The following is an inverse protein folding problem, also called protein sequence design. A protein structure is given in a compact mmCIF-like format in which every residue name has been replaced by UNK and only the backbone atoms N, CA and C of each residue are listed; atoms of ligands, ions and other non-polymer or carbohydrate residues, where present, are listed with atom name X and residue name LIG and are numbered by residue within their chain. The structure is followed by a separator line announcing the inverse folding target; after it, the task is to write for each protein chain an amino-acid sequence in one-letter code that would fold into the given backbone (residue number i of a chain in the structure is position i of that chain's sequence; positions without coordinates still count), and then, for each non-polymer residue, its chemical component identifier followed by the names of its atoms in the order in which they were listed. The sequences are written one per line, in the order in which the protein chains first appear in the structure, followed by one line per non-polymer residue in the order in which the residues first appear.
data_IF_808796805026
#
_entry.id   IF_808796805026
#
_cell.length_a   1.000
_cell.length_b   1.000
_cell.length_c   1.000
_cell.angle_alpha   90.00
_cell.angle_beta   90.00
_cell.angle_gamma   90.00
#
_symmetry.space_group_name_H-M   'P 1'
#
loop_
_entity.id
_entity.type
_entity.pdbx_description
1 polymer ?
#
# COMPACT_ATOMS: atom_id res chain seq x y z
N UNK A 1 -30.71 0.11 28.25
CA UNK A 1 -30.14 1.89 27.99
C UNK A 1 -29.17 1.73 29.21
N UNK A 2 -29.17 1.13 30.68
CA UNK A 2 -28.51 1.01 32.24
C UNK A 2 -27.34 0.31 31.79
N UNK A 3 -27.70 -0.77 31.62
CA UNK A 3 -26.54 -1.92 31.49
C UNK A 3 -25.52 -1.67 31.15
N UNK A 4 -25.67 -0.79 29.64
CA UNK A 4 -24.21 -0.55 28.49
C UNK A 4 -23.39 0.83 29.21
N UNK A 5 -24.05 1.31 29.56
CA UNK A 5 -23.01 2.71 30.92
C UNK A 5 -22.04 2.01 31.69
N UNK A 6 -22.61 0.84 32.31
CA UNK A 6 -21.47 0.47 33.37
C UNK A 6 -20.45 -0.58 32.85
N UNK A 7 -20.35 -0.75 31.61
CA UNK A 7 -19.32 -1.52 30.99
C UNK A 7 -18.04 -0.74 30.62
N UNK A 8 -18.51 0.56 30.16
CA UNK A 8 -17.26 1.51 29.61
C UNK A 8 -16.78 2.00 30.60
N UNK A 9 -17.09 2.41 31.60
CA UNK A 9 -16.85 2.81 32.77
C UNK A 9 -15.89 1.94 33.44
N UNK A 10 -16.32 0.68 33.55
CA UNK A 10 -15.17 -0.52 34.52
C UNK A 10 -13.49 -0.87 33.64
N UNK A 11 -14.13 -0.38 31.62
CA UNK A 11 -12.70 -1.06 31.25
C UNK A 11 -11.58 0.43 31.37
N UNK A 12 -12.17 1.87 31.93
CA UNK A 12 -11.16 2.59 31.80
C UNK A 12 -10.33 2.49 32.98
N UNK A 13 -10.57 1.73 34.08
CA UNK A 13 -9.48 1.65 35.42
C UNK A 13 -8.75 0.97 34.64
N UNK A 14 -8.98 -0.03 34.16
CA UNK A 14 -8.07 -1.25 34.13
C UNK A 14 -6.69 -0.78 33.01
N UNK A 15 -6.88 -0.34 31.60
CA UNK A 15 -5.78 -0.29 30.63
C UNK A 15 -4.55 0.75 31.10
N UNK A 16 -4.27 1.16 32.17
CA UNK A 16 -3.19 1.98 32.45
C UNK A 16 -2.24 1.43 32.72
N UNK A 17 -2.25 0.25 33.22
CA UNK A 17 -0.22 -0.80 33.25
C UNK A 17 -0.23 -2.08 32.92
N UNK A 18 -1.13 -1.57 31.84
CA UNK A 18 -0.80 -3.32 30.86
C UNK A 18 -0.19 -3.25 29.61
N UNK A 19 -0.18 -1.79 29.26
CA UNK A 19 -0.20 -1.27 27.47
C UNK A 19 1.44 -2.04 26.70
N UNK A 20 2.61 -1.91 27.90
CA UNK A 20 3.54 -1.64 27.22
C UNK A 20 4.23 -3.78 27.20
N UNK A 21 3.11 -4.53 28.08
CA UNK A 21 3.33 -5.85 27.85
C UNK A 21 2.84 -6.72 26.88
N UNK A 22 1.11 -6.04 26.53
CA UNK A 22 0.40 -6.27 25.31
C UNK A 22 1.26 -6.29 24.05
N UNK A 23 2.20 -4.93 24.04
CA UNK A 23 2.39 -4.69 22.77
C UNK A 23 3.41 -5.64 22.17
N UNK A 24 4.43 -6.02 22.98
CA UNK A 24 5.73 -7.25 22.60
C UNK A 24 5.39 -8.58 22.23
N UNK A 25 3.75 -9.08 22.77
CA UNK A 25 3.64 -10.06 22.87
C UNK A 25 2.71 -9.86 20.94
N UNK A 26 1.56 -9.35 21.05
CA UNK A 26 1.37 -8.71 19.81
C UNK A 26 2.11 -8.43 18.49
N UNK A 27 3.12 -7.81 18.88
CA UNK A 27 4.33 -7.39 18.04
C UNK A 27 4.71 -8.83 17.29
N UNK A 28 5.11 -9.92 18.47
CA UNK A 28 5.74 -11.15 17.75
C UNK A 28 4.84 -11.72 16.87
N UNK A 29 3.23 -11.85 17.47
CA UNK A 29 2.41 -12.31 16.29
C UNK A 29 2.01 -11.59 14.62
N UNK A 30 2.50 -10.01 15.29
CA UNK A 30 2.38 -9.17 13.86
C UNK A 30 3.52 -9.72 12.93
N UNK A 31 4.62 -9.34 13.46
CA UNK A 31 6.04 -10.38 12.67
C UNK A 31 6.03 -11.82 12.62
N UNK A 32 5.30 -12.91 12.96
CA UNK A 32 5.40 -13.89 12.47
C UNK A 32 5.08 -14.04 10.74
N UNK A 33 5.95 -14.43 10.50
CA UNK A 33 5.85 -14.58 8.81
C UNK A 33 4.88 -15.76 8.32
N UNK A 34 3.58 -15.85 8.56
CA UNK A 34 2.86 -16.48 7.76
C UNK A 34 2.48 -16.10 6.63
N UNK A 35 2.86 -17.52 5.53
CA UNK A 35 2.54 -17.07 4.12
C UNK A 35 1.00 -17.00 3.91
N UNK A 36 0.97 -15.87 3.22
CA UNK A 36 -0.25 -15.13 2.65
C UNK A 36 -0.22 -16.24 1.70
N UNK A 37 -1.85 -17.39 1.30
CA UNK A 37 -2.12 -18.12 0.63
C UNK A 37 -2.08 -17.22 -0.60
N UNK A 38 -1.48 -17.51 -1.77
CA UNK A 38 -1.21 -17.32 -3.21
C UNK A 38 -2.57 -17.23 -3.89
N UNK A 39 -3.13 -15.50 -3.46
CA UNK A 39 -5.20 -16.17 -4.71
C UNK A 39 -4.73 -16.24 -6.09
N UNK A 40 -3.75 -16.27 -6.88
CA UNK A 40 -3.86 -16.64 -7.86
C UNK A 40 -4.01 -18.25 -8.00
N UNK A 41 -3.71 -19.25 -6.92
CA UNK A 41 -3.82 -20.96 -6.92
C UNK A 41 -5.02 -20.89 -6.36
N UNK A 42 -5.79 -19.91 -5.59
CA UNK A 42 -7.13 -20.06 -4.60
C UNK A 42 -8.30 -19.90 -5.68
N UNK A 43 -7.84 -18.86 -6.92
CA UNK A 43 -8.84 -18.75 -7.91
C UNK A 43 -9.18 -19.35 -9.11
N UNK A 44 -8.07 -20.46 -8.88
CA UNK A 44 -8.36 -21.31 -9.82
C UNK A 44 -7.87 -20.88 -11.62
N UNK A 45 -7.17 -19.95 -11.13
CA UNK A 45 -6.86 -19.04 -13.19
C UNK A 45 -6.41 -20.17 -13.92
N UNK A 46 -6.63 -19.81 -15.04
CA UNK A 46 -6.66 -20.44 -16.25
C UNK A 46 -5.02 -20.80 -16.26
N UNK A 47 -3.78 -22.01 -16.38
CA UNK A 47 -2.95 -22.13 -16.08
C UNK A 47 -1.82 -21.25 -16.46
N UNK A 48 -1.99 -20.73 -18.30
CA UNK A 48 -1.03 -19.64 -18.55
C UNK A 48 -1.05 -18.33 -17.81
N UNK A 49 -2.26 -17.74 -17.55
CA UNK A 49 -2.51 -17.03 -16.27
C UNK A 49 -2.22 -16.45 -15.42
N UNK A 50 -2.20 -17.72 -14.47
CA UNK A 50 -1.49 -17.99 -13.18
C UNK A 50 -0.15 -18.24 -12.78
N UNK A 51 0.62 -18.87 -14.01
CA UNK A 51 2.19 -19.03 -14.09
C UNK A 51 2.39 -17.95 -14.38
N UNK A 52 2.13 -16.58 -14.67
CA UNK A 52 3.06 -15.51 -15.34
C UNK A 52 3.04 -14.57 -14.13
N UNK A 53 1.96 -15.05 -13.13
CA UNK A 53 2.09 -14.00 -11.85
C UNK A 53 2.58 -14.23 -10.77
N UNK A 54 3.00 -15.68 -10.76
CA UNK A 54 3.46 -16.33 -9.93
C UNK A 54 4.93 -15.83 -9.36
N UNK A 55 5.39 -16.18 -7.62
CA UNK A 55 6.25 -15.08 -7.19
C UNK A 55 7.20 -15.90 -7.15
N UNK A 56 8.66 -15.56 -8.11
CA UNK A 56 9.67 -16.44 -7.89
C UNK A 56 10.84 -15.78 -7.47
N UNK A 57 11.35 -16.50 -6.06
CA UNK A 57 12.70 -15.98 -5.78
C UNK A 57 14.14 -15.72 -6.29
N UNK A 58 14.62 -14.53 -6.32
CA UNK A 58 15.61 -14.16 -7.39
C UNK A 58 16.90 -15.37 -6.45
N UNK A 59 17.65 -16.21 -7.28
CA UNK A 59 18.44 -17.18 -6.64
C UNK A 59 19.75 -16.59 -6.24
N UNK A 60 20.22 -16.75 -4.84
CA UNK A 60 21.19 -16.19 -4.36
C UNK A 60 22.38 -16.67 -5.02
N UNK A 61 22.83 -15.74 -5.96
CA UNK A 61 24.33 -16.50 -6.53
C UNK A 61 25.16 -16.34 -5.47
N UNK A 62 25.65 -17.35 -4.51
CA UNK A 62 27.01 -16.99 -3.88
C UNK A 62 28.09 -16.60 -4.39
N UNK A 63 29.12 -15.45 -3.68
CA UNK A 63 29.69 -14.67 -3.80
C UNK A 63 30.93 -15.55 -3.24
N UNK A 64 31.69 -16.43 -4.20
CA UNK A 64 32.83 -16.83 -3.55
C UNK A 64 34.27 -15.98 -4.35
N UNK A 65 34.78 -14.99 -3.27
CA UNK A 65 35.80 -14.47 -3.79
C UNK A 65 37.28 -14.71 -4.16
N UNK A 66 37.47 -14.48 -5.47
CA UNK A 66 39.08 -14.36 -5.76
C UNK A 66 39.40 -13.06 -5.98
N UNK A 67 40.72 -12.98 -4.79
CA UNK A 67 41.43 -11.76 -4.31
C UNK A 67 42.72 -11.86 -5.53
N UNK A 68 42.59 -10.74 -6.28
CA UNK A 68 43.82 -9.66 -6.23
C UNK A 68 43.61 -8.79 -7.56
N UNK A 69 44.79 -7.70 -7.14
CA UNK A 69 44.80 -6.76 -8.38
C UNK A 69 44.46 -5.43 -8.93
N UNK A 70 44.87 -4.53 -8.12
CA UNK A 70 43.97 -3.09 -8.09
C UNK A 70 44.60 -2.42 -9.88
N UNK A 71 44.30 -1.96 -11.07
CA UNK A 71 44.58 -1.35 -11.64
C UNK A 71 43.80 -0.58 -11.69
N UNK A 72 44.24 0.92 -11.03
CA UNK A 72 43.59 1.83 -11.58
C UNK A 72 42.89 2.47 -13.00
N UNK A 73 41.81 2.73 -12.89
CA UNK A 73 41.42 3.48 -14.30
C UNK A 73 40.15 4.69 -14.18
N UNK A 74 40.14 5.83 -13.96
CA UNK A 74 39.22 6.53 -14.10
C UNK A 74 37.83 6.65 -15.06
N UNK A 75 36.85 6.19 -14.21
CA UNK A 75 35.74 6.37 -15.48
C UNK A 75 34.48 7.05 -14.44
N UNK A 76 34.27 8.16 -15.06
CA UNK A 76 32.83 9.10 -15.55
C UNK A 76 31.82 8.61 -14.20
N UNK A 77 31.67 9.37 -12.78
CA UNK A 77 29.97 9.53 -12.79
C UNK A 77 28.71 9.93 -13.80
N UNK A 78 28.38 9.21 -14.51
CA UNK A 78 26.67 9.72 -14.94
C UNK A 78 25.54 8.82 -14.05
N UNK A 79 24.46 9.14 -14.49
CA UNK A 79 23.49 10.11 -14.53
C UNK A 79 21.81 10.01 -14.18
N UNK A 80 20.97 10.22 -13.87
CA UNK A 80 19.88 10.33 -13.67
C UNK A 80 19.11 8.68 -13.59
N UNK A 81 18.37 8.71 -12.21
CA UNK A 81 17.51 7.52 -12.47
C UNK A 81 16.02 8.04 -12.60
N UNK A 82 16.00 8.09 -14.37
CA UNK A 82 14.81 8.70 -14.69
C UNK A 82 14.12 7.44 -14.82
N UNK A 83 12.88 6.99 -14.17
CA UNK A 83 11.99 6.09 -14.09
C UNK A 83 11.40 5.78 -16.30
N UNK A 84 11.07 4.83 -16.75
CA UNK A 84 10.85 4.66 -17.92
C UNK A 84 9.37 4.98 -17.47
N UNK A 85 8.63 5.65 -18.63
CA UNK A 85 7.13 5.96 -18.80
C UNK A 85 6.94 4.85 -19.37
N UNK A 86 6.22 3.71 -19.44
CA UNK A 86 6.60 2.19 -20.54
C UNK A 86 5.56 3.19 -21.71
N UNK A 87 6.54 3.09 -22.42
CA UNK A 87 5.81 3.44 -23.83
C UNK A 87 4.77 2.09 -24.23
N UNK A 88 3.65 2.43 -24.59
CA UNK A 88 2.49 1.66 -24.66
C UNK A 88 3.12 1.25 -26.52
N UNK A 89 3.50 0.20 -26.60
CA UNK A 89 3.43 -0.76 -28.19
C UNK A 89 1.77 -0.14 -28.51
N UNK A 90 1.81 0.28 -29.97
CA UNK A 90 0.66 0.47 -30.28
C UNK A 90 -0.20 -0.73 -30.96
N UNK A 91 -0.72 -1.56 -29.99
CA UNK A 91 -1.62 -2.45 -30.12
C UNK A 91 -3.02 -2.39 -29.55
N UNK A 92 -3.40 -1.43 -28.68
CA UNK A 92 -4.62 -1.08 -28.65
C UNK A 92 -5.89 -0.86 -29.45
N UNK A 93 -6.62 -1.34 -29.51
CA UNK A 93 -7.83 -0.68 -30.52
C UNK A 93 -8.29 0.53 -29.94
N UNK A 94 -7.96 2.04 -30.58
CA UNK A 94 -8.12 3.57 -30.16
C UNK A 94 -9.77 3.70 -29.66
N UNK A 95 -10.73 2.58 -29.95
CA UNK A 95 -11.91 2.87 -29.78
C UNK A 95 -12.61 2.05 -28.16
N UNK A 96 -11.48 1.74 -27.70
CA UNK A 96 -11.86 0.99 -26.30
C UNK A 96 -11.17 2.01 -25.22
N UNK A 97 -10.17 3.08 -25.79
CA UNK A 97 -9.55 3.91 -24.65
C UNK A 97 -10.11 5.58 -24.78
N UNK A 98 -11.35 5.27 -23.92
CA UNK A 98 -12.09 6.54 -23.23
C UNK A 98 -11.39 8.44 -23.67
N UNK A 99 -12.30 9.07 -24.05
CA UNK A 99 -11.70 10.50 -23.64
C UNK A 99 -10.75 10.66 -22.19
N UNK A 100 -11.91 10.09 -21.33
CA UNK A 100 -11.80 10.34 -19.69
C UNK A 100 -10.32 9.81 -19.23
N UNK A 101 -9.85 9.01 -19.34
CA UNK A 101 -8.18 8.15 -19.46
C UNK A 101 -7.22 8.97 -20.11
N UNK A 102 -7.38 9.21 -20.91
CA UNK A 102 -6.63 10.47 -21.81
C UNK A 102 -6.33 11.45 -20.97
N UNK A 103 -7.59 12.04 -20.16
CA UNK A 103 -7.62 13.38 -19.26
C UNK A 103 -6.97 12.68 -18.08
N UNK A 104 -7.42 11.31 -17.95
CA UNK A 104 -6.37 11.28 -16.26
C UNK A 104 -4.83 10.98 -16.57
N UNK A 105 -4.24 10.38 -17.65
CA UNK A 105 -3.08 10.43 -17.86
C UNK A 105 -2.52 11.45 -18.16
N UNK A 106 -2.78 12.73 -18.89
CA UNK A 106 -2.54 14.19 -19.18
C UNK A 106 -2.50 14.54 -17.47
N UNK A 107 -3.33 14.55 -16.79
CA UNK A 107 -3.27 14.49 -15.38
C UNK A 107 -2.36 14.40 -14.20
N UNK A 108 -2.17 12.78 -14.80
CA UNK A 108 -1.24 12.08 -13.34
C UNK A 108 0.62 12.55 -14.17
N UNK A 109 0.32 12.83 -15.16
CA UNK A 109 2.22 13.17 -16.00
C UNK A 109 3.09 13.99 -15.04
N UNK A 110 2.30 15.09 -14.40
CA UNK A 110 2.51 16.12 -13.55
C UNK A 110 3.58 15.17 -12.34
N UNK A 111 3.07 14.10 -11.66
CA UNK A 111 2.92 13.23 -10.77
C UNK A 111 4.51 12.29 -11.01
N UNK A 112 4.10 11.78 -12.66
CA UNK A 112 5.32 10.84 -13.32
C UNK A 112 6.78 11.50 -13.34
N UNK A 113 6.48 12.72 -13.65
CA UNK A 113 7.53 13.28 -14.26
C UNK A 113 8.77 13.80 -13.00
N UNK A 114 7.91 14.05 -12.02
CA UNK A 114 8.43 14.09 -10.53
C UNK A 114 9.05 13.23 -9.62
N UNK A 115 8.01 12.30 -10.07
CA UNK A 115 8.43 10.94 -8.94
C UNK A 115 9.68 10.24 -8.87
N UNK A 116 10.52 9.49 -7.77
CA UNK A 116 11.64 8.85 -7.54
C UNK A 116 11.53 8.14 -7.02
N UNK A 117 11.70 7.04 -7.23
CA UNK A 117 11.08 5.77 -6.38
C UNK A 117 11.36 5.44 -5.09
N UNK A 118 11.19 5.02 -3.91
CA UNK A 118 11.71 5.27 -2.67
C UNK A 118 11.30 3.45 -1.85
N UNK A 119 12.11 2.67 -2.30
CA UNK A 119 12.23 1.22 -1.84
C UNK A 119 13.71 0.90 -1.17
N UNK A 120 13.31 0.54 0.50
CA UNK A 120 14.31 -0.41 0.93
C UNK A 120 13.88 -1.37 1.06
N UNK A 121 14.50 -2.51 0.75
CA UNK A 121 14.34 -4.05 1.33
C UNK A 121 14.61 -4.28 2.60
N UNK A 122 13.49 -4.76 3.19
CA UNK A 122 13.68 -5.33 4.85
C UNK A 122 13.15 -4.22 5.39
N UNK A 123 12.59 -3.25 4.89
CA UNK A 123 12.38 -1.87 5.24
C UNK A 123 10.80 -2.08 6.51
N UNK A 124 10.73 -2.06 8.11
CA UNK A 124 9.39 -2.21 8.28
C UNK A 124 9.14 -1.27 9.65
N UNK A 125 7.78 -0.96 9.41
CA UNK A 125 6.94 -0.29 10.04
C UNK A 125 6.21 -0.82 11.04
N UNK A 126 5.87 -0.59 12.19
CA UNK A 126 4.14 -0.35 13.03
C UNK A 126 4.00 0.72 13.68
N UNK A 127 2.54 0.55 12.86
CA UNK A 127 1.44 1.76 13.37
C UNK A 127 0.28 0.82 14.59
N UNK A 128 0.33 1.60 15.64
CA UNK A 128 -0.92 1.51 16.53
C UNK A 128 -2.18 2.40 15.83
N UNK A 129 -2.85 1.56 15.79
CA UNK A 129 -4.15 2.25 15.43
C UNK A 129 -5.15 2.49 16.43
N UNK A 130 -5.56 3.61 16.97
CA UNK A 130 -6.70 4.05 17.77
C UNK A 130 -7.95 4.75 17.22
N UNK A 131 -8.73 4.02 17.95
CA UNK A 131 -10.29 4.73 17.75
C UNK A 131 -10.88 4.61 18.72
N UNK A 132 -11.50 5.94 19.04
CA UNK A 132 -12.32 6.66 19.96
C UNK A 132 -11.58 6.53 21.09
N UNK A 133 -10.06 6.67 21.32
CA UNK A 133 -8.94 7.14 22.35
C UNK A 133 -8.90 5.60 23.04
N UNK A 134 -9.07 4.70 22.35
CA UNK A 134 -8.83 2.97 22.30
C UNK A 134 -7.84 2.60 21.32
N UNK A 135 -6.89 2.01 21.68
CA UNK A 135 -6.00 0.86 20.46
C UNK A 135 -6.81 -0.16 20.12
N UNK A 136 -7.51 0.14 18.59
CA UNK A 136 -8.06 -1.24 17.90
C UNK A 136 -7.38 -2.12 17.16
N UNK A 137 -5.69 -1.64 17.17
CA UNK A 137 -5.00 -2.62 16.47
C UNK A 137 -3.82 -2.26 16.12
N UNK A 138 -2.81 -2.68 15.26
CA UNK A 138 -2.12 -2.44 15.05
C UNK A 138 -1.79 -2.90 13.04
N UNK A 139 -0.97 -1.97 12.44
CA UNK A 139 -0.53 -2.26 11.01
C UNK A 139 1.01 -1.94 11.08
N UNK A 140 1.14 -3.66 10.68
CA UNK A 140 2.67 -3.51 10.06
C UNK A 140 2.66 -3.69 8.67
N UNK A 141 3.46 -2.62 8.07
CA UNK A 141 4.07 -1.94 6.53
C UNK A 141 5.03 -3.07 6.48
N UNK A 142 5.51 -3.50 5.42
CA UNK A 142 6.99 -4.61 5.43
C UNK A 142 7.20 -4.24 3.62
N UNK A 143 8.76 -3.83 3.30
CA UNK A 143 9.23 -3.64 2.21
C UNK A 143 9.92 -5.27 2.02
N UNK A 144 8.80 -6.21 1.61
CA UNK A 144 9.22 -7.70 1.48
C UNK A 144 10.87 -7.62 0.11
N UNK A 145 11.57 -8.86 -0.08
CA UNK A 145 12.57 -9.24 -0.93
C UNK A 145 12.01 -8.97 -2.12
N UNK A 146 12.87 -7.95 -3.29
CA UNK A 146 12.68 -8.19 -4.87
C UNK A 146 12.51 -9.27 -5.12
N UNK A 147 11.49 -9.24 -6.16
CA UNK A 147 11.30 -11.23 -6.46
C UNK A 147 10.75 -10.58 -8.08
N UNK A 148 11.09 -11.93 -8.81
CA UNK A 148 11.04 -12.51 -9.90
C UNK A 148 9.47 -12.56 -10.80
N UNK A 149 8.91 -11.62 -11.31
CA UNK A 149 7.15 -11.56 -12.07
C UNK A 149 6.95 -11.86 -13.20
N UNK A 150 6.29 -12.56 -14.20
CA UNK A 150 6.58 -12.44 -15.82
C UNK A 150 8.10 -11.78 -16.10
N UNK A 151 8.87 -12.11 -15.74
CA UNK A 151 10.82 -11.82 -16.02
C UNK A 151 10.59 -10.53 -16.03
N UNK A 152 9.74 -9.64 -15.06
CA UNK A 152 9.95 -8.44 -14.05
C UNK A 152 11.09 -8.55 -12.77
N UNK A 153 11.86 -7.60 -12.66
CA UNK A 153 11.90 -6.93 -11.30
C UNK A 153 10.85 -6.84 -10.57
N UNK A 154 10.28 -7.25 -9.47
CA UNK A 154 9.08 -6.27 -8.99
C UNK A 154 9.77 -6.39 -7.27
N UNK A 155 9.16 -4.99 -6.79
CA UNK A 155 9.05 -5.08 -5.68
C UNK A 155 7.80 -5.68 -5.33
N UNK A 156 7.88 -5.86 -3.78
CA UNK A 156 6.70 -6.42 -3.45
C UNK A 156 6.64 -5.81 -1.95
N UNK A 157 5.67 -4.74 -1.89
CA UNK A 157 5.15 -4.02 -0.06
C UNK A 157 4.04 -5.60 0.41
N UNK A 158 4.27 -5.48 1.55
CA UNK A 158 2.99 -6.54 2.10
C UNK A 158 2.31 -5.28 3.26
N UNK A 159 1.50 -5.23 3.57
CA UNK A 159 0.84 -4.75 4.64
C UNK A 159 0.01 -5.95 5.67
N UNK A 160 -0.07 -5.72 6.92
CA UNK A 160 -0.58 -6.50 7.63
C UNK A 160 -1.72 -5.88 9.15
N UNK A 161 -2.62 -5.81 8.81
CA UNK A 161 -3.31 -4.92 9.49
C UNK A 161 -4.46 -6.41 10.94
N UNK A 162 -4.27 -6.01 11.70
CA UNK A 162 -4.20 -6.78 13.20
C UNK A 162 -5.10 -6.05 14.41
N UNK A 163 -6.35 -6.41 14.83
CA UNK A 163 -6.77 -5.93 16.25
C UNK A 163 -5.99 -6.10 17.51
N UNK A 164 -5.83 -5.72 18.11
CA UNK A 164 -5.51 -5.88 19.50
C UNK A 164 -6.14 -6.91 20.34
N UNK A 165 -5.85 -7.48 20.89
CA UNK A 165 -6.17 -8.95 21.67
C UNK A 165 -7.23 -8.07 22.72
N UNK A 166 -7.37 -6.84 23.31
CA UNK A 166 -8.25 -6.64 24.49
C UNK A 166 -9.44 -5.75 23.33
N UNK A 167 -9.32 -5.44 21.77
CA UNK A 167 -10.26 -4.92 21.13
C UNK A 167 -11.02 -5.93 20.04
N UNK A 168 -10.59 -7.15 20.33
CA UNK A 168 -10.75 -8.32 19.45
C UNK A 168 -12.48 -8.78 19.75
N UNK A 169 -12.48 -8.75 21.22
CA UNK A 169 -13.93 -8.81 21.92
C UNK A 169 -14.96 -8.27 21.10
N UNK A 170 -14.80 -6.90 20.75
CA UNK A 170 -15.90 -6.32 20.33
C UNK A 170 -16.07 -5.91 18.40
N UNK A 171 -14.49 -6.33 18.44
CA UNK A 171 -14.56 -6.31 16.43
C UNK A 171 -12.96 -6.78 16.64
N UNK A 172 -13.06 -8.23 15.85
CA UNK A 172 -11.93 -8.71 15.55
C UNK A 172 -11.52 -8.70 14.22
N UNK A 173 -10.05 -9.05 13.98
CA UNK A 173 -9.83 -8.43 12.42
C UNK A 173 -8.52 -8.54 12.13
N UNK A 174 -7.87 -9.20 10.78
CA UNK A 174 -6.75 -10.02 10.37
C UNK A 174 -6.49 -9.66 9.56
N UNK A 175 -6.72 -8.70 8.50
CA UNK A 175 -6.35 -8.44 6.64
C UNK A 175 -5.05 -7.85 6.67
N UNK A 176 -4.85 -8.99 5.25
CA UNK A 176 -3.62 -8.59 4.72
C UNK A 176 -3.20 -8.52 3.57
N UNK A 177 -2.40 -7.15 2.76
CA UNK A 177 -2.42 -6.62 1.90
C UNK A 177 -0.86 -7.10 1.04
N UNK A 178 -0.69 -7.72 -0.35
CA UNK A 178 -0.01 -7.90 -1.32
C UNK A 178 0.42 -7.03 -2.26
N UNK A 179 1.31 -5.89 -2.35
CA UNK A 179 1.14 -5.35 -4.00
C UNK A 179 2.51 -5.70 -4.37
N UNK A 180 2.93 -5.35 -5.40
CA UNK A 180 3.63 -6.02 -6.44
C UNK A 180 3.50 -5.03 -7.60
N UNK A 181 4.83 -4.09 -7.65
CA UNK A 181 5.25 -2.94 -8.50
C UNK A 181 6.44 -3.34 -9.11
N UNK A 182 6.76 -3.15 -10.58
CA UNK A 182 7.28 -3.25 -11.46
C UNK A 182 8.99 -2.53 -11.24
N UNK A 183 9.75 -2.50 -11.03
CA UNK A 183 11.14 -1.75 -10.69
C UNK A 183 10.78 -0.54 -11.45
N UNK A 184 11.26 -0.71 -12.94
CA UNK A 184 11.96 -0.54 -13.97
C UNK A 184 10.44 0.90 -13.58
N UNK A 185 9.31 0.72 -14.48
CA UNK A 185 8.08 1.47 -14.58
C UNK A 185 7.54 2.08 -13.19
N UNK A 186 7.50 1.65 -11.83
CA UNK A 186 6.94 1.49 -10.83
C UNK A 186 5.28 1.47 -11.17
N UNK A 187 4.82 0.86 -11.97
CA UNK A 187 3.69 0.13 -12.63
C UNK A 187 2.87 -0.92 -11.48
N UNK A 188 2.12 -1.40 -11.30
CA UNK A 188 1.38 -2.30 -10.01
C UNK A 188 1.37 -3.41 -11.24
N UNK A 189 1.70 -4.92 -10.74
CA UNK A 189 1.70 -6.39 -11.49
C UNK A 189 0.65 -6.73 -10.58
N UNK A 190 0.60 -7.06 -9.76
CA UNK A 190 -0.19 -7.51 -9.17
C UNK A 190 -0.65 -7.29 -7.51
N UNK A 191 -1.90 -7.09 -7.23
CA UNK A 191 -2.62 -6.67 -5.88
C UNK A 191 -3.62 -7.80 -4.96
N UNK A 192 -3.15 -8.22 -4.03
CA UNK A 192 -3.64 -8.80 -3.42
C UNK A 192 -4.27 -8.70 -1.48
N UNK A 193 -5.57 -8.73 -1.67
CA UNK A 193 -6.25 -8.66 -0.33
C UNK A 193 -6.91 -9.63 0.23
N UNK A 194 -6.35 -10.17 1.31
CA UNK A 194 -7.04 -10.89 2.04
C UNK A 194 -7.54 -10.48 3.52
N UNK A 195 -9.20 -10.15 3.65
CA UNK A 195 -9.42 -9.79 4.66
C UNK A 195 -10.46 -10.28 5.48
N UNK A 196 -10.35 -10.76 6.75
CA UNK A 196 -10.32 -11.54 7.72
C UNK A 196 -11.20 -10.71 9.02
N UNK A 197 -12.35 -10.71 8.87
CA UNK A 197 -13.09 -9.62 9.95
C UNK A 197 -14.34 -10.32 10.50
N UNK A 198 -14.78 -10.28 12.09
CA UNK A 198 -15.98 -10.46 12.40
C UNK A 198 -17.16 -10.43 11.73
N UNK A 199 -17.34 -9.50 10.93
CA UNK A 199 -18.85 -9.49 10.14
C UNK A 199 -18.33 -9.91 8.39
N UNK A 200 -17.33 -9.98 7.75
CA UNK A 200 -17.18 -10.36 6.44
C UNK A 200 -15.89 -10.86 6.06
N UNK A 201 -15.70 -11.70 5.38
CA UNK A 201 -14.38 -12.30 4.69
C UNK A 201 -14.42 -11.97 3.30
N UNK A 202 -13.15 -11.21 2.87
CA UNK A 202 -12.69 -10.43 1.45
C UNK A 202 -11.65 -11.89 0.97
N UNK A 203 -11.95 -12.17 -0.40
CA UNK A 203 -10.72 -12.23 -1.13
C UNK A 203 -10.98 -11.25 -2.27
N UNK A 204 -9.61 -10.29 -2.81
CA UNK A 204 -9.69 -9.86 -3.80
C UNK A 204 -8.52 -9.75 -4.65
N UNK A 205 -8.66 -10.04 -5.97
CA UNK A 205 -7.06 -10.13 -6.46
C UNK A 205 -7.12 -9.47 -7.73
N UNK A 206 -6.27 -8.57 -8.01
CA UNK A 206 -6.40 -8.11 -9.39
C UNK A 206 -4.65 -8.02 -9.96
N UNK A 207 -4.88 -8.56 -11.42
CA UNK A 207 -3.51 -8.70 -12.25
C UNK A 207 -3.47 -7.98 -13.33
N UNK A 208 -2.92 -6.97 -13.91
CA UNK A 208 -2.41 -5.37 -14.50
C UNK A 208 -1.92 -5.43 -15.74
N UNK A 209 -2.06 -5.79 -17.01
CA UNK A 209 -1.73 -5.68 -18.40
C UNK A 209 -1.84 -4.59 -18.64
N UNK A 210 -0.53 -3.84 -19.03
CA UNK A 210 -0.23 -2.53 -19.20
C UNK A 210 0.03 -2.26 -20.93
N UNK A 211 0.28 -3.86 -21.43
CA UNK A 211 0.31 -4.02 -22.62
C UNK A 211 -0.93 -3.89 -23.63
N UNK A 212 -2.01 -4.40 -22.73
CA UNK A 212 -3.32 -4.54 -23.11
C UNK A 212 -4.01 -3.65 -22.79
N UNK A 213 -3.59 -2.65 -21.75
CA UNK A 213 -4.48 -1.63 -20.89
C UNK A 213 -5.43 -2.31 -20.34
N UNK A 214 -5.23 -3.64 -19.91
CA UNK A 214 -6.15 -3.98 -18.86
C UNK A 214 -6.15 -4.19 -17.60
N UNK A 215 -7.09 -4.29 -16.21
CA UNK A 215 -7.00 -4.71 -15.05
C UNK A 215 -8.23 -6.17 -15.38
N UNK A 216 -7.52 -7.50 -14.70
CA UNK A 216 -8.28 -8.28 -14.46
C UNK A 216 -8.67 -8.58 -12.60
N UNK A 217 -9.53 -8.86 -12.20
CA UNK A 217 -10.48 -9.11 -11.41
C UNK A 217 -10.63 -10.23 -10.82
N UNK A 218 -10.41 -10.99 -9.54
CA UNK A 218 -11.42 -11.66 -9.11
C UNK A 218 -11.95 -11.40 -7.43
N UNK A 219 -12.82 -11.27 -6.85
CA UNK A 219 -13.55 -10.74 -5.70
C UNK A 219 -14.04 -11.72 -5.55
N UNK A 220 -14.36 -12.10 -3.88
CA UNK A 220 -15.34 -13.01 -3.05
C UNK A 220 -15.28 -12.31 -2.07
N UNK A 221 -16.70 -12.03 -1.49
CA UNK A 221 -16.79 -11.63 -0.45
C UNK A 221 -18.30 -12.62 0.56
N UNK A 222 -18.06 -12.82 1.26
CA UNK A 222 -18.89 -13.79 2.19
C UNK A 222 -19.00 -13.02 3.84
N UNK A 223 -20.39 -12.58 3.61
CA UNK A 223 -20.84 -11.63 4.61
C UNK A 223 -22.16 -12.11 5.20
N UNK A 224 -22.30 -12.58 6.25
CA UNK A 224 -23.99 -13.20 7.10
C UNK A 224 -24.91 -11.66 6.05
N UNK A 225 -25.95 -12.67 4.88
CA UNK A 225 -26.76 -12.49 4.10
C UNK A 225 -26.79 -11.98 2.43
N UNK A 226 -25.53 -11.86 2.58
CA UNK A 226 -24.98 -10.87 1.47
C UNK A 226 -23.50 -11.34 0.62
N UNK A 227 -24.09 -12.73 0.24
CA UNK A 227 -22.39 -12.92 -0.51
C UNK A 227 -21.88 -12.50 -2.01
N UNK A 228 -20.89 -12.69 -1.86
CA UNK A 228 -20.71 -11.84 -3.43
C UNK A 228 -19.76 -12.53 -4.42
N UNK A 229 -19.44 -13.13 -5.48
CA UNK A 229 -18.37 -13.66 -6.36
C UNK A 229 -18.79 -13.49 -7.66
N UNK A 230 -17.33 -12.44 -8.15
CA UNK A 230 -17.23 -11.73 -8.85
C UNK A 230 -16.52 -11.61 -9.82
N UNK A 231 -15.94 -11.87 -10.60
CA UNK A 231 -14.78 -12.01 -11.99
C UNK A 231 -14.78 -11.12 -13.17
N UNK A 232 -13.71 -10.35 -14.04
CA UNK A 232 -13.98 -9.76 -14.99
C UNK A 232 -12.73 -8.82 -15.15
N UNK A 233 -12.81 -8.43 -16.38
CA UNK A 233 -11.90 -6.95 -16.82
C UNK A 233 -12.35 -5.75 -16.90
N UNK A 234 -11.32 -4.68 -16.86
CA UNK A 234 -11.64 -3.42 -17.05
C UNK A 234 -10.66 -2.46 -17.93
N UNK A 235 -11.03 -1.46 -18.22
CA UNK A 235 -9.40 -0.72 -19.03
C UNK A 235 -8.93 0.22 -17.87
N UNK A 236 -8.01 0.04 -18.01
CA UNK A 236 -7.32 0.98 -17.34
C UNK A 236 -6.05 2.15 -17.64
N UNK A 237 -5.82 3.26 -17.39
CA UNK A 237 -5.45 4.31 -17.25
C UNK A 237 -3.62 4.16 -18.24
N UNK A 238 -2.61 4.86 -18.45
CA UNK A 238 -1.75 4.13 -18.67
C UNK A 238 -0.33 4.24 -17.22
N UNK A 239 -1.01 5.18 -16.67
CA UNK A 239 -0.25 5.83 -15.58
C UNK A 239 -1.43 5.24 -14.40
N UNK A 240 -1.94 3.69 -14.10
CA UNK A 240 -2.71 3.30 -12.53
C UNK A 240 -1.74 2.76 -11.85
N UNK A 241 -2.32 3.37 -10.77
CA UNK A 241 -1.77 2.36 -9.15
C UNK A 241 -2.44 1.79 -9.03
N UNK A 242 -2.68 0.71 -8.03
CA UNK A 242 -3.40 0.13 -7.13
C UNK A 242 -3.48 0.63 -5.86
N UNK A 243 -4.48 0.64 -5.22
CA UNK A 243 -4.93 0.92 -3.83
C UNK A 243 -3.55 0.64 -2.89
N UNK A 244 -2.72 0.08 -2.75
CA UNK A 244 -1.47 0.31 -1.80
C UNK A 244 -0.28 0.66 -2.64
N UNK A 245 -0.15 0.18 -3.74
CA UNK A 245 0.99 1.38 -4.49
C UNK A 245 0.66 2.64 -5.14
N UNK A 246 -0.54 2.83 -4.44
CA UNK A 246 -0.52 4.51 -4.74
C UNK A 246 0.06 5.25 -3.38
N UNK A 247 -0.48 4.32 -2.19
CA UNK A 247 0.84 5.03 -1.03
C UNK A 247 2.04 5.24 -0.97
N UNK A 248 2.62 3.98 -1.78
CA UNK A 248 4.43 4.15 -2.07
C UNK A 248 4.23 5.35 -3.09
N UNK A 249 3.48 5.00 -4.02
CA UNK A 249 4.34 6.17 -5.38
C UNK A 249 4.27 7.57 -4.75
N UNK A 250 3.42 8.03 -3.74
CA UNK A 250 2.96 9.55 -3.24
C UNK A 250 4.43 9.14 -2.29
N UNK A 251 4.77 8.50 -2.01
CA UNK A 251 6.22 8.49 -0.85
C UNK A 251 7.50 9.51 -1.82
N UNK A 252 7.46 9.13 -2.68
CA UNK A 252 8.20 9.31 -4.12
C UNK A 252 7.89 10.48 -4.57
N UNK A 253 7.16 11.35 -4.84
CA UNK A 253 7.24 12.50 -4.84
C UNK A 253 7.42 13.70 -4.30
N UNK A 254 7.99 14.77 -4.36
CA UNK A 254 8.07 16.02 -3.84
C UNK A 254 6.96 16.59 -3.62
N UNK A 255 7.05 16.57 -2.07
CA UNK A 255 5.90 17.23 -1.01
C UNK A 255 6.43 18.69 -0.92
N UNK A 256 6.44 19.17 -1.44
CA UNK A 256 6.30 20.62 -0.89
C UNK A 256 4.90 21.19 -0.91
N UNK A 257 5.02 22.11 0.10
CA UNK A 257 3.13 22.57 0.51
C UNK A 257 3.14 23.50 -0.70
N UNK A 258 1.26 23.22 -0.93
CA UNK A 258 0.57 23.84 -2.75
C UNK A 258 0.78 23.22 -3.42
N UNK A 259 1.92 21.80 -3.54
CA UNK A 259 1.92 20.93 -4.47
C UNK A 259 0.29 19.92 -4.83
N UNK A 260 -0.33 20.17 -5.51
CA UNK A 260 -1.44 19.19 -6.34
C UNK A 260 -1.10 18.29 -7.16
N UNK A 261 -1.35 16.69 -6.65
CA UNK A 261 -1.22 15.31 -7.75
C UNK A 261 -2.50 14.85 -7.75
N UNK A 262 -2.56 14.78 -9.42
CA UNK A 262 -4.05 13.68 -9.47
C UNK A 262 -3.30 12.61 -10.43
N UNK A 263 -3.96 11.27 -9.71
CA UNK A 263 -3.66 10.07 -10.48
C UNK A 263 -4.56 8.63 -10.45
N UNK A 264 -4.61 8.30 -11.26
CA UNK A 264 -5.78 6.75 -11.58
C UNK A 264 -5.22 5.93 -10.62
N UNK A 265 -6.20 5.06 -9.80
CA UNK A 265 -5.96 4.24 -8.91
C UNK A 265 -7.56 3.37 -9.36
N UNK A 266 -7.24 1.92 -9.61
CA UNK A 266 -8.03 0.87 -10.20
C UNK A 266 -8.26 0.21 -8.78
N UNK A 267 -9.67 -0.63 -8.72
CA UNK A 267 -9.75 -1.03 -7.33
C UNK A 267 -11.25 -2.10 -8.17
N UNK A 268 -10.94 -3.11 -8.28
CA UNK A 268 -11.85 -4.11 -8.85
C UNK A 268 -12.37 -3.80 -9.91
N UNK A 269 -11.56 -3.44 -11.12
CA UNK A 269 -12.00 -3.04 -12.25
C UNK A 269 -12.58 -1.85 -12.71
N UNK A 270 -12.62 -1.40 -11.48
CA UNK A 270 -12.94 -0.03 -11.76
C UNK A 270 -11.75 1.28 -11.15
N UNK A 271 -11.71 2.69 -12.31
CA UNK A 271 -11.02 3.57 -11.86
C UNK A 271 -11.59 5.13 -11.09
N UNK A 272 -10.45 5.00 -10.19
CA UNK A 272 -10.46 5.99 -9.08
C UNK A 272 -9.63 7.36 -9.29
N UNK A 273 -9.73 8.47 -9.42
CA UNK A 273 -9.50 9.28 -9.57
C UNK A 273 -8.86 9.78 -7.70
N UNK A 274 -7.29 9.62 -7.32
CA UNK A 274 -6.61 9.67 -6.66
C UNK A 274 -6.48 11.38 -6.99
N UNK A 275 -6.82 12.33 -5.89
CA UNK A 275 -5.79 13.72 -5.68
C UNK A 275 -5.23 13.65 -3.91
N UNK A 276 -4.43 13.98 -4.36
CA UNK A 276 -3.30 14.69 -3.20
C UNK A 276 -2.62 16.25 -2.96
N UNK A 277 -3.24 16.59 -1.82
CA UNK A 277 -3.09 18.33 -1.74
C UNK A 277 -2.33 18.34 -0.50
N UNK A 278 -0.93 18.48 -0.76
CA UNK A 278 0.36 18.76 -0.09
C UNK A 278 -0.34 20.01 1.19
N UNK A 279 -0.60 20.04 2.10
CA UNK A 279 -1.30 20.94 3.03
C UNK A 279 -0.14 21.73 3.84
N UNK A 280 0.67 21.10 4.31
CA UNK A 280 1.65 21.62 5.70
C UNK A 280 2.66 20.91 5.87
N UNK A 281 3.87 21.25 5.82
CA UNK A 281 4.83 20.72 6.69
C UNK A 281 5.12 21.29 8.20
N UNK A 282 4.88 20.60 8.69
CA UNK A 282 4.77 20.95 10.55
C UNK A 282 5.60 19.85 11.59
N UNK A 283 5.79 20.23 12.81
CA UNK A 283 6.15 19.11 13.86
C UNK A 283 5.06 18.52 14.38
N UNK A 284 5.01 17.04 14.34
CA UNK A 284 3.98 16.31 15.11
C UNK A 284 4.82 15.98 15.96
N UNK A 285 4.30 15.22 17.46
CA UNK A 285 4.73 14.10 18.20
C UNK A 285 4.76 13.00 17.76
N UNK A 286 5.19 11.79 18.05
CA UNK A 286 4.94 10.71 17.24
C UNK A 286 5.62 9.42 18.40
N UNK A 287 5.03 9.05 18.88
CA UNK A 287 5.43 8.06 20.38
C UNK A 287 6.68 9.07 21.06
N UNK A 288 5.99 10.36 21.28
CA UNK A 288 6.69 11.01 22.49
C UNK A 288 7.58 11.23 22.00
N UNK A 289 7.63 11.57 20.43
CA UNK A 289 9.26 12.16 20.32
C UNK A 289 8.57 13.69 19.16
N UNK A 290 9.18 14.77 18.87
CA UNK A 290 8.75 15.82 17.99
C UNK A 290 9.71 15.39 16.84
N UNK A 291 8.55 15.08 15.71
CA UNK A 291 9.62 14.92 14.66
C UNK A 291 8.84 16.01 13.32
N UNK A 292 9.83 16.50 12.53
CA UNK A 292 9.54 17.27 11.30
C UNK A 292 8.75 16.30 10.04
N UNK A 293 7.57 16.77 10.22
CA UNK A 293 6.51 15.66 9.20
C UNK A 293 5.62 16.73 8.17
N UNK A 294 5.65 16.51 6.85
CA UNK A 294 4.47 16.95 5.67
C UNK A 294 3.44 16.60 5.36
N UNK A 295 2.43 16.69 6.22
CA UNK A 295 0.89 16.48 6.27
C UNK A 295 0.65 16.54 4.78
N UNK A 296 -0.33 15.81 4.17
CA UNK A 296 -0.88 15.50 2.98
C UNK A 296 -2.39 15.10 3.32
N UNK A 297 -3.03 15.29 2.45
CA UNK A 297 -4.73 15.10 2.29
C UNK A 297 -4.85 14.42 1.12
N UNK A 298 -5.83 13.39 1.23
CA UNK A 298 -5.64 12.32 0.37
C UNK A 298 -7.01 12.44 0.08
N UNK A 299 -7.65 12.60 -1.37
CA UNK A 299 -9.21 12.80 -1.68
C UNK A 299 -9.58 11.44 -3.04
N UNK A 300 -10.31 10.29 -2.42
CA UNK A 300 -10.60 9.67 -3.86
C UNK A 300 -12.40 10.23 -4.61
N UNK A 301 -11.93 10.37 -5.81
CA UNK A 301 -13.35 10.81 -6.80
C UNK A 301 -13.62 9.81 -7.68
N UNK A 302 -15.44 9.30 -8.00
CA UNK A 302 -15.37 8.35 -8.70
C UNK A 302 -15.80 9.20 -9.62
N UNK A 303 -15.75 8.86 -11.14
CA UNK A 303 -16.33 9.67 -12.57
C UNK A 303 -17.89 9.46 -12.44
N UNK A 304 -18.17 10.92 -12.58
CA UNK A 304 -19.75 10.99 -12.09
C UNK A 304 -20.70 10.93 -11.11
N UNK A 305 -19.54 10.61 -9.73
CA UNK A 305 -20.82 10.48 -8.44
C UNK A 305 -19.40 11.60 -7.37
N UNK A 306 -20.39 12.52 -7.09
CA UNK A 306 -19.98 13.73 -6.85
C UNK A 306 -19.76 13.02 -5.02
N UNK A 307 -20.01 11.94 -4.81
CA UNK A 307 -19.51 11.32 -3.39
C UNK A 307 -18.00 11.45 -3.17
N UNK A 308 -17.56 12.13 -2.40
CA UNK A 308 -16.25 11.91 -1.79
C UNK A 308 -16.44 10.49 -0.54
N UNK A 309 -15.75 9.44 -0.97
CA UNK A 309 -14.77 9.29 0.53
C UNK A 309 -14.04 9.59 1.23
N UNK A 310 -14.36 9.94 2.68
CA UNK A 310 -14.18 11.21 3.71
C UNK A 310 -12.57 10.95 3.47
N UNK A 311 -11.87 12.83 4.23
CA UNK A 311 -10.83 13.00 3.59
C UNK A 311 -10.10 12.08 4.76
N UNK A 312 -8.77 11.42 3.96
CA UNK A 312 -7.70 10.83 4.87
C UNK A 312 -6.34 12.19 4.90
N UNK A 313 -5.70 11.71 5.98
CA UNK A 313 -4.64 12.81 5.86
C UNK A 313 -3.66 11.81 6.05
N UNK A 314 -2.21 11.88 5.95
CA UNK A 314 -1.14 11.38 5.86
C UNK A 314 0.26 12.47 6.66
N UNK A 315 0.78 11.64 7.16
CA UNK A 315 2.09 12.30 7.42
C UNK A 315 3.26 11.63 7.28
N UNK A 316 4.19 12.33 6.26
CA UNK A 316 5.16 11.73 5.66
C UNK A 316 6.59 12.47 6.69
N UNK A 317 7.40 11.60 6.96
CA UNK A 317 8.74 12.30 7.69
C UNK A 317 9.64 13.24 6.44
N UNK A 318 10.14 13.98 6.89
CA UNK A 318 11.59 15.06 5.95
C UNK A 318 12.47 14.41 5.75
N UNK A 319 12.74 13.19 6.01
CA UNK A 319 13.95 12.34 6.03
C UNK A 319 14.20 11.84 4.47
N UNK A 320 14.90 11.54 4.17
CA UNK A 320 15.40 10.43 2.72
C UNK A 320 14.72 9.19 2.29
N UNK A 321 13.97 8.84 3.44
CA UNK A 321 13.27 7.20 3.41
C UNK A 321 11.84 8.08 3.63
N UNK A 322 11.25 9.19 4.06
CA UNK A 322 9.96 9.83 3.84
C UNK A 322 9.17 8.38 4.42
N UNK A 323 9.54 8.20 5.49
CA UNK A 323 8.66 6.85 6.75
C UNK A 323 6.91 7.50 6.77
N UNK A 324 5.96 7.24 6.50
CA UNK A 324 4.73 6.79 7.14
C UNK A 324 4.80 6.86 8.85
N UNK A 325 4.36 8.59 9.28
CA UNK A 325 4.37 8.72 10.14
C UNK A 325 3.23 8.68 11.53
N UNK A 326 2.16 9.16 10.49
CA UNK A 326 1.11 9.03 11.14
C UNK A 326 -0.30 9.03 9.76
N UNK A 327 -1.63 8.96 10.26
CA UNK A 327 -2.44 9.05 9.50
C UNK A 327 -3.87 9.53 10.34
N UNK A 328 -4.92 10.09 9.31
CA UNK A 328 -5.81 10.30 9.94
C UNK A 328 -6.81 9.45 8.91
N UNK A 329 -8.28 9.29 9.70
CA UNK A 329 -8.69 8.36 8.60
C UNK A 329 -10.13 9.29 8.81
N UNK A 330 -11.15 10.03 8.29
CA UNK A 330 -12.28 10.51 8.52
C UNK A 330 -13.49 9.13 8.55
N UNK A 331 -14.24 8.76 9.39
CA UNK A 331 -15.02 8.20 9.21
C UNK A 331 -16.21 8.29 9.67
N UNK A 332 -17.76 7.73 9.25
CA UNK A 332 -19.32 8.11 9.92
C UNK A 332 -19.17 8.72 11.18
N UNK A 333 -18.37 8.01 12.38
CA UNK A 333 -18.78 8.10 13.50
C UNK A 333 -17.32 8.38 13.96
N UNK A 334 -16.36 9.28 13.90
CA UNK A 334 -15.11 10.01 14.81
C UNK A 334 -14.10 9.67 13.48
N UNK A 335 -12.96 8.94 13.76
CA UNK A 335 -11.46 9.20 13.03
C UNK A 335 -10.61 8.18 13.50
N UNK A 336 -10.40 7.43 12.90
CA UNK A 336 -9.35 6.37 13.13
C UNK A 336 -8.00 7.29 12.90
N UNK A 337 -7.00 6.60 13.87
CA UNK A 337 -5.70 7.48 13.79
C UNK A 337 -4.44 6.60 13.86
N UNK A 338 -3.70 6.58 12.65
CA UNK A 338 -2.45 5.58 12.51
C UNK A 338 -1.52 6.19 12.99
N UNK A 339 -0.34 5.88 13.95
CA UNK A 339 0.93 6.24 14.40
C UNK A 339 2.00 5.67 14.99
N UNK A 340 3.07 5.66 14.10
CA UNK A 340 3.98 5.32 14.08
C UNK A 340 4.41 4.71 14.99
N UNK A 341 5.15 3.60 15.49
CA UNK A 341 5.37 3.16 17.19
C UNK A 341 6.72 1.87 16.99
N UNK A 342 7.03 1.43 15.96
CA UNK A 342 8.00 0.81 15.43
C UNK A 342 8.74 1.30 14.22
N UNK A 343 9.92 1.36 14.10
CA UNK A 343 10.39 1.40 12.57
C UNK A 343 11.67 0.58 13.01
N UNK A 344 12.14 -0.38 11.86
CA UNK A 344 13.30 -0.87 11.13
C UNK A 344 13.78 -0.36 9.89
N UNK A 345 14.73 0.12 9.52
CA UNK A 345 15.58 0.53 8.24
C UNK A 345 15.49 -0.75 7.45
N UNK A 346 15.63 -0.51 6.14
CA UNK A 346 16.26 -1.63 5.18
C UNK A 346 17.02 -1.37 4.74
N UNK A 347 17.85 -2.27 3.52
CA UNK A 347 18.80 -1.99 2.91
C UNK A 347 18.28 -1.17 1.45
N UNK A 348 18.84 0.20 0.94
CA UNK A 348 18.56 0.68 -0.54
C UNK A 348 19.15 -0.54 -1.34
N UNK A 349 18.16 -0.48 -2.24
CA UNK A 349 17.98 -1.66 -3.23
C UNK A 349 18.11 -1.07 -4.99
N UNK A 350 18.04 0.28 -5.15
CA UNK A 350 17.46 0.82 -6.35
C UNK A 350 18.45 1.46 -7.11
#
# INVERSE_FOLDING_TARGET
MKKFKSLIYTFFLVAVCSCATNFEEEKSILLTKEETPDLTATFNLDQEQAQNFKDKPKSENKIEAPVEKVKETKSKVKKDNKIKVPEAKEQVPEEEYSEVFKGYDAKSKLAWDKFKPVFYQGEQSIMSLTYLGVTAGYITILSKEVVSMNNKSVFHFFTRFKSSDSYSYFYWLDDKIDSYVEKETFLPVKYSLIQREKKQNVDDLQLFDFNKMKTFFWYKRVKEGSNKDEKGSGAIPKLTQDSFSALQFIRGLPLQKGDVYEFPVATRGKIWLLKVDVVAEEVINVDGKDVRAVKIKAETHFPGVLKKSGDIYFWYGTDPERRLLKFQAKIKIGSIYGELVEYKPGVKVL
#
